data_IF_401810192021
#
_entry.id   IF_401810192021
#
_cell.length_a   1.000
_cell.length_b   1.000
_cell.length_c   1.000
_cell.angle_alpha   90.00
_cell.angle_beta   90.00
_cell.angle_gamma   90.00
#
_symmetry.space_group_name_H-M   'P 1'
#
loop_
_entity.id
_entity.type
_entity.pdbx_description
1 polymer ?
#
# COMPACT_ATOMS: atom_id res chain seq x y z
N UNK A 1 -13.30 -32.05 1.74
CA UNK A 1 -11.91 -31.17 0.81
C UNK A 1 -10.73 -31.42 1.24
N UNK A 2 -9.85 -31.66 0.43
CA UNK A 2 -8.68 -32.43 0.26
C UNK A 2 -7.74 -30.75 1.15
N UNK A 3 -7.60 -31.03 2.04
CA UNK A 3 -7.01 -29.90 2.97
C UNK A 3 -5.60 -30.13 2.77
N UNK A 4 -4.80 -30.57 1.28
CA UNK A 4 -3.58 -29.96 1.19
C UNK A 4 -2.77 -29.34 -0.10
N UNK A 5 -1.99 -28.19 0.27
CA UNK A 5 -1.70 -27.81 -0.48
C UNK A 5 -1.41 -27.91 -1.96
N UNK A 6 -1.30 -28.43 -3.38
CA UNK A 6 -0.76 -28.75 -4.65
C UNK A 6 -0.06 -28.35 -4.79
N UNK A 7 1.04 -29.35 -5.41
CA UNK A 7 2.45 -28.55 -5.90
C UNK A 7 2.29 -27.69 -6.37
N UNK A 8 1.57 -27.15 -7.53
CA UNK A 8 1.24 -25.87 -8.33
C UNK A 8 1.13 -24.79 -7.45
N UNK A 9 0.78 -24.77 -6.47
CA UNK A 9 0.01 -23.62 -5.28
C UNK A 9 1.68 -23.30 -4.54
N UNK A 10 2.75 -24.63 -4.25
CA UNK A 10 3.92 -24.21 -4.24
C UNK A 10 4.42 -23.58 -4.60
N UNK A 11 4.84 -23.82 -6.11
CA UNK A 11 5.55 -22.82 -7.17
C UNK A 11 5.01 -21.47 -7.15
N UNK A 12 3.53 -21.50 -7.23
CA UNK A 12 3.10 -19.89 -7.75
C UNK A 12 3.90 -19.51 -6.27
N UNK A 13 3.40 -19.83 -5.18
CA UNK A 13 3.95 -19.28 -3.46
C UNK A 13 5.52 -18.51 -3.95
N UNK A 14 6.29 -19.74 -4.09
CA UNK A 14 7.98 -19.63 -3.86
C UNK A 14 8.07 -18.55 -5.34
N UNK A 15 7.53 -18.52 -6.57
CA UNK A 15 8.01 -17.69 -7.50
C UNK A 15 7.76 -16.31 -6.86
N UNK A 16 6.69 -16.10 -6.10
CA UNK A 16 5.40 -14.95 -6.33
C UNK A 16 7.02 -14.33 -5.41
N UNK A 17 7.44 -15.20 -4.43
CA UNK A 17 8.38 -14.39 -3.05
C UNK A 17 9.74 -14.29 -3.62
N UNK A 18 10.32 -14.94 -4.41
CA UNK A 18 11.31 -14.94 -4.76
C UNK A 18 11.35 -13.61 -6.10
N UNK A 19 10.53 -13.15 -6.41
CA UNK A 19 10.03 -11.72 -7.35
C UNK A 19 10.30 -10.75 -6.37
N UNK A 20 9.40 -10.51 -5.67
CA UNK A 20 9.27 -9.47 -4.65
C UNK A 20 10.94 -9.13 -4.54
N UNK A 21 11.48 -10.44 -3.28
CA UNK A 21 13.05 -10.61 -3.00
C UNK A 21 13.71 -9.46 -4.26
N UNK A 22 13.66 -9.94 -5.17
CA UNK A 22 14.53 -10.05 -6.20
C UNK A 22 14.67 -8.57 -7.01
N UNK A 23 12.89 -7.87 -7.02
CA UNK A 23 12.54 -7.10 -7.23
C UNK A 23 13.00 -5.85 -6.06
N UNK A 24 12.70 -6.20 -4.94
CA UNK A 24 13.20 -5.31 -3.97
C UNK A 24 14.99 -5.15 -3.53
N UNK A 25 15.84 -6.30 -3.60
CA UNK A 25 17.43 -6.68 -3.84
C UNK A 25 18.05 -5.43 -5.40
N UNK A 26 16.82 -5.25 -6.17
CA UNK A 26 17.55 -4.51 -7.41
C UNK A 26 17.16 -3.60 -7.50
N UNK A 27 15.94 -2.55 -6.74
CA UNK A 27 15.82 -1.15 -6.66
C UNK A 27 16.53 -0.94 -5.58
N UNK A 28 17.09 -1.50 -4.46
CA UNK A 28 17.65 -1.33 -3.65
C UNK A 28 19.00 -0.99 -3.85
N UNK A 29 20.04 -2.01 -4.67
CA UNK A 29 21.31 -1.72 -5.35
C UNK A 29 20.97 0.43 -5.62
N UNK A 30 21.59 0.59 -5.23
CA UNK A 30 21.68 2.27 -5.78
C UNK A 30 22.51 2.30 -7.02
N UNK A 31 22.39 3.15 -7.90
CA UNK A 31 22.67 3.63 -9.18
C UNK A 31 24.66 3.56 -8.38
N UNK A 32 25.01 3.41 -8.95
CA UNK A 32 26.94 3.89 -8.91
C UNK A 32 27.25 5.35 -9.51
N UNK A 33 27.34 6.48 -8.51
CA UNK A 33 27.94 7.73 -8.17
C UNK A 33 26.79 8.47 -8.43
N UNK A 34 25.67 8.36 -7.94
CA UNK A 34 24.44 9.61 -7.30
C UNK A 34 24.60 9.51 -6.12
N UNK A 35 24.88 10.65 -5.49
CA UNK A 35 25.04 11.29 -4.09
C UNK A 35 23.35 11.77 -3.87
N UNK A 36 22.42 10.37 -3.49
CA UNK A 36 21.22 10.76 -2.92
C UNK A 36 20.88 11.78 -1.93
N UNK A 37 20.40 12.91 -3.05
CA UNK A 37 20.45 14.25 -1.69
C UNK A 37 19.01 13.84 -1.38
N UNK A 38 18.82 14.68 -0.44
CA UNK A 38 17.73 14.47 0.75
C UNK A 38 16.38 14.68 -0.37
N UNK A 39 16.28 16.23 -0.96
CA UNK A 39 15.43 16.21 -1.68
C UNK A 39 15.16 14.87 -2.72
N UNK A 40 15.64 14.51 -3.29
CA UNK A 40 15.29 13.74 -4.39
C UNK A 40 14.10 12.49 -3.82
N UNK A 41 14.89 12.11 -2.23
CA UNK A 41 14.27 11.30 -1.96
C UNK A 41 12.92 11.24 -1.29
N UNK A 42 12.74 12.70 -0.49
CA UNK A 42 11.56 12.62 0.49
C UNK A 42 9.96 13.57 -0.73
N UNK A 43 10.66 13.78 -2.10
CA UNK A 43 9.88 14.70 -2.98
C UNK A 43 9.59 14.32 -4.30
N UNK A 44 10.49 13.00 -4.97
CA UNK A 44 10.71 12.65 -6.15
C UNK A 44 9.93 14.34 -7.35
N UNK A 45 11.07 15.30 -6.67
CA UNK A 45 10.87 16.36 -7.38
C UNK A 45 9.58 16.94 -7.68
N UNK A 46 8.66 16.87 -6.79
CA UNK A 46 6.67 17.38 -6.72
C UNK A 46 6.18 16.90 -7.67
N UNK A 47 7.00 15.67 -8.45
CA UNK A 47 6.59 15.62 -9.99
C UNK A 47 5.26 14.58 -10.27
N UNK A 48 5.22 14.08 -8.99
CA UNK A 48 4.28 12.85 -8.57
C UNK A 48 2.81 13.29 -9.46
N UNK A 49 2.43 12.72 -10.36
CA UNK A 49 0.97 13.19 -10.52
C UNK A 49 -0.18 12.63 -9.18
N UNK A 50 -1.03 13.47 -9.21
CA UNK A 50 -2.34 13.02 -8.30
C UNK A 50 -2.83 11.84 -7.81
N UNK A 51 -2.84 11.05 -8.80
CA UNK A 51 -3.57 10.02 -9.18
C UNK A 51 -2.48 9.23 -8.61
N UNK A 52 -1.40 8.99 -8.63
CA UNK A 52 -0.39 8.28 -8.27
C UNK A 52 -0.05 8.12 -6.85
N UNK A 53 -0.01 9.57 -6.26
CA UNK A 53 -0.31 10.20 -4.40
C UNK A 53 -1.47 9.19 -4.44
N UNK A 54 -2.55 9.03 -4.65
CA UNK A 54 -3.73 9.11 -4.50
C UNK A 54 -3.52 7.32 -4.26
N UNK A 55 -3.36 6.87 -5.07
CA UNK A 55 -2.63 4.82 -5.60
C UNK A 55 -2.23 4.88 -4.14
N UNK A 56 -0.84 5.59 -4.06
CA UNK A 56 -0.15 4.87 -2.99
C UNK A 56 -0.70 5.29 -1.83
N UNK A 57 -1.32 5.80 -1.28
CA UNK A 57 -1.68 6.66 0.07
C UNK A 57 -2.64 5.11 0.49
N UNK A 58 -3.72 4.68 -0.74
CA UNK A 58 -4.59 3.66 -0.51
C UNK A 58 -3.80 2.43 -0.16
N UNK A 59 -2.85 2.13 -1.04
CA UNK A 59 -2.09 1.20 -1.27
C UNK A 59 -1.07 1.12 0.80
N UNK A 60 -0.80 2.19 0.87
CA UNK A 60 0.18 1.99 2.52
C UNK A 60 -0.90 1.90 3.06
N UNK A 61 -2.36 1.61 3.31
CA UNK A 61 -3.69 1.55 3.67
C UNK A 61 -3.85 0.12 3.98
N UNK A 62 -3.68 -0.33 2.75
CA UNK A 62 -4.17 -1.87 2.30
C UNK A 62 -3.14 -3.39 3.24
N UNK A 63 -3.75 -3.77 4.00
CA UNK A 63 -2.53 -4.35 4.32
C UNK A 63 -3.62 -6.41 4.45
N UNK A 64 -2.94 -7.31 5.12
CA UNK A 64 -3.66 -8.69 5.29
C UNK A 64 -4.76 -8.37 6.45
N UNK A 65 -4.47 -7.62 7.67
CA UNK A 65 -5.61 -7.10 8.36
C UNK A 65 -6.90 -6.57 7.56
N UNK A 66 -6.51 -5.84 6.40
CA UNK A 66 -7.96 -5.40 5.76
C UNK A 66 -8.37 -6.59 5.02
N UNK A 67 -7.93 -7.56 4.56
CA UNK A 67 -7.96 -8.21 3.87
C UNK A 67 -8.87 -9.58 4.72
N UNK A 68 -8.34 -9.84 5.90
CA UNK A 68 -8.86 -11.39 6.55
C UNK A 68 -10.02 -10.90 7.63
N UNK A 69 -9.21 -9.78 8.75
CA UNK A 69 -10.01 -8.86 9.74
C UNK A 69 -11.32 -8.40 8.85
N UNK A 70 -11.21 -7.46 8.38
CA UNK A 70 -12.62 -6.66 7.94
C UNK A 70 -13.54 -7.66 6.83
N UNK A 71 -12.98 -8.81 6.54
CA UNK A 71 -13.76 -9.70 5.73
C UNK A 71 -14.60 -10.85 7.56
N UNK A 72 -13.85 -11.23 8.25
CA UNK A 72 -14.60 -11.51 9.21
C UNK A 72 -15.16 -10.88 10.30
N UNK A 73 -14.80 -9.61 9.90
CA UNK A 73 -16.71 -8.34 11.07
C UNK A 73 -17.56 -8.17 9.60
N UNK A 74 -17.09 -8.32 8.17
CA UNK A 74 -18.24 -8.44 7.48
C UNK A 74 -19.14 -9.58 7.74
N UNK A 75 -18.62 -10.72 7.92
CA UNK A 75 -19.45 -11.61 8.03
C UNK A 75 -20.19 -11.85 9.23
N UNK A 76 -19.77 -11.11 10.49
CA UNK A 76 -20.50 -10.47 12.03
C UNK A 76 -21.46 -9.45 11.61
N UNK A 77 -21.23 -8.16 10.96
CA UNK A 77 -22.16 -7.32 11.40
C UNK A 77 -22.13 -6.64 9.88
N UNK A 78 -21.86 -7.27 8.56
CA UNK A 78 -22.50 -6.99 7.15
C UNK A 78 -22.04 -6.14 6.95
N UNK A 79 -22.59 -5.29 5.73
CA UNK A 79 -22.38 -4.05 5.09
C UNK A 79 -21.70 -2.73 6.83
N UNK A 80 -22.21 -2.78 7.61
CA UNK A 80 -22.00 -2.13 8.65
C UNK A 80 -20.37 -1.47 8.81
N UNK A 81 -19.55 -2.43 8.90
CA UNK A 81 -18.56 -2.29 8.90
C UNK A 81 -17.88 -1.39 7.79
N UNK A 82 -18.39 -1.50 6.59
CA UNK A 82 -17.88 -0.42 5.31
C UNK A 82 -18.12 1.09 5.91
N UNK A 83 -18.87 1.28 6.76
CA UNK A 83 -19.05 3.11 7.99
C UNK A 83 -17.24 3.00 7.83
N UNK A 84 -16.81 2.50 8.67
CA UNK A 84 -15.59 2.77 8.58
C UNK A 84 -14.58 3.59 7.42
N UNK A 85 -14.67 2.50 6.10
CA UNK A 85 -14.12 2.97 4.78
C UNK A 85 -14.80 4.27 4.26
N UNK A 86 -15.82 4.40 4.64
CA UNK A 86 -16.99 5.90 4.15
C UNK A 86 -16.42 6.42 5.01
N UNK A 87 -15.92 6.89 5.88
CA UNK A 87 -15.80 7.94 7.30
C UNK A 87 -14.26 8.12 6.65
N UNK A 88 -13.29 7.50 6.49
CA UNK A 88 -12.01 7.52 6.41
C UNK A 88 -11.84 8.33 5.19
N UNK A 89 -12.66 8.43 3.92
CA UNK A 89 -12.80 8.89 2.99
C UNK A 89 -12.98 10.23 2.92
N UNK A 90 -14.11 10.47 3.78
CA UNK A 90 -14.50 12.03 4.15
C UNK A 90 -13.46 12.78 4.70
N UNK A 91 -12.59 12.14 5.83
CA UNK A 91 -11.90 12.66 6.66
C UNK A 91 -10.54 12.59 5.86
N UNK A 92 -10.14 11.97 4.91
CA UNK A 92 -9.17 12.17 4.03
C UNK A 92 -8.97 13.38 3.22
N UNK A 93 -10.52 13.96 2.82
CA UNK A 93 -10.60 14.98 2.04
C UNK A 93 -10.97 15.89 2.97
N UNK A 94 -10.84 16.21 4.40
CA UNK A 94 -10.61 17.39 5.08
C UNK A 94 -8.88 17.55 5.65
N UNK A 95 -8.63 16.33 5.87
CA UNK A 95 -6.69 16.04 6.05
C UNK A 95 -6.49 16.64 5.15
N UNK A 96 -6.61 16.90 3.82
CA UNK A 96 -6.16 17.02 2.54
C UNK A 96 -6.42 18.35 2.28
N UNK A 97 -7.37 19.07 2.64
CA UNK A 97 -8.05 20.42 2.37
C UNK A 97 -7.41 21.22 3.38
N UNK A 98 -7.84 20.79 5.42
CA UNK A 98 -7.55 21.88 6.07
C UNK A 98 -5.93 21.39 6.80
N UNK A 99 -5.32 20.15 7.05
CA UNK A 99 -4.32 20.11 7.70
C UNK A 99 -3.12 19.71 7.06
N UNK A 100 -3.08 18.90 5.55
CA UNK A 100 -1.83 18.92 4.13
C UNK A 100 -1.03 20.72 3.77
N UNK A 101 -1.80 21.37 3.60
CA UNK A 101 -1.71 22.73 3.46
C UNK A 101 0.10 23.13 4.65
N UNK A 102 -0.52 22.77 6.10
CA UNK A 102 0.32 23.43 7.19
C UNK A 102 1.31 22.48 7.33
N UNK A 103 1.43 21.51 6.72
CA UNK A 103 2.87 20.62 6.97
C UNK A 103 3.95 20.90 5.69
N UNK A 104 3.09 20.93 4.58
CA UNK A 104 4.10 21.25 3.39
C UNK A 104 4.40 22.54 3.15
N UNK A 105 3.40 23.71 3.95
CA UNK A 105 4.16 25.67 4.03
C UNK A 105 4.94 25.68 4.89
#
# INVERSE_FOLDING_TARGET
MTTHFDTLDYVIFAAYAILILSVGLWVSRGKKGHVKNTEDYFLAGKSLPWWAIGASLIAANISAEQFIGMSGSGFALGLAIASYEWMAAITLIIVGKYFLPIFIE
#
